data_IF_967243989374
#
_entry.id   IF_967243989374
#
_cell.length_a   1.000
_cell.length_b   1.000
_cell.length_c   1.000
_cell.angle_alpha   90.00
_cell.angle_beta   90.00
_cell.angle_gamma   90.00
#
_symmetry.space_group_name_H-M   'P 1'
#
loop_
_entity.id
_entity.type
_entity.pdbx_description
1 polymer ?
#
# COMPACT_ATOMS: atom_id res chain seq x y z
N UNK A 1 23.28 -15.81 -1.45
CA UNK A 1 23.97 -14.53 -2.75
C UNK A 1 22.79 -14.05 -3.07
N UNK A 2 21.67 -12.68 -3.07
CA UNK A 2 20.98 -12.55 -3.63
C UNK A 2 21.04 -11.96 -5.30
N UNK A 3 19.83 -11.99 -6.18
CA UNK A 3 20.24 -11.69 -7.55
C UNK A 3 20.71 -10.15 -7.66
N UNK A 4 21.22 -9.35 -8.18
CA UNK A 4 22.06 -8.08 -8.74
C UNK A 4 21.11 -7.44 -9.42
N UNK A 5 20.16 -7.99 -9.46
CA UNK A 5 18.83 -7.02 -10.25
C UNK A 5 17.99 -6.34 -9.34
N UNK A 6 18.17 -6.49 -7.70
CA UNK A 6 17.53 -6.31 -6.62
C UNK A 6 18.07 -4.54 -6.76
N UNK A 7 19.92 -4.35 -6.58
CA UNK A 7 20.58 -2.87 -6.65
C UNK A 7 19.79 -2.39 -8.06
N UNK A 8 19.36 -2.44 -9.07
CA UNK A 8 18.49 -2.10 -10.01
C UNK A 8 17.42 -1.18 -10.26
N UNK A 9 16.94 -1.91 -8.53
CA UNK A 9 15.42 -1.61 -9.00
C UNK A 9 15.13 -0.05 -8.38
N UNK A 10 14.30 0.57 -8.88
CA UNK A 10 14.25 1.72 -8.06
C UNK A 10 13.13 2.35 -6.91
N UNK A 11 13.32 0.95 -5.53
CA UNK A 11 13.48 0.94 -4.46
C UNK A 11 14.28 1.60 -3.14
N UNK A 12 13.14 2.06 -2.58
CA UNK A 12 14.25 2.33 -1.38
C UNK A 12 15.17 1.36 -1.10
N UNK A 13 16.20 1.19 -0.05
CA UNK A 13 17.42 0.40 0.98
C UNK A 13 16.54 -0.64 1.09
N UNK A 14 15.57 -0.04 2.40
CA UNK A 14 14.65 -0.96 3.21
C UNK A 14 13.85 -2.17 2.48
N UNK A 15 12.97 -1.57 1.29
CA UNK A 15 12.36 -2.14 0.69
C UNK A 15 13.45 -3.40 0.04
N UNK A 16 14.26 -2.93 -0.70
CA UNK A 16 15.71 -4.13 -0.84
C UNK A 16 16.13 -5.12 0.30
N UNK A 17 16.46 -4.52 1.56
CA UNK A 17 16.41 -5.03 2.28
C UNK A 17 15.62 -6.12 2.33
N UNK A 18 14.42 -6.20 2.71
CA UNK A 18 13.07 -6.61 2.32
C UNK A 18 12.97 -8.18 1.56
N UNK A 19 13.28 -7.26 0.16
CA UNK A 19 13.23 -8.04 -0.87
C UNK A 19 14.18 -9.90 -0.65
N UNK A 20 15.54 -9.04 0.07
CA UNK A 20 16.97 -9.82 0.13
C UNK A 20 16.44 -10.92 1.41
N UNK A 21 16.01 -10.65 2.32
CA UNK A 21 14.93 -11.16 3.24
C UNK A 21 14.15 -12.19 3.09
N UNK A 22 13.05 -11.85 2.02
CA UNK A 22 12.27 -12.74 1.95
C UNK A 22 12.93 -13.64 1.10
N UNK A 23 13.53 -13.39 -0.01
CA UNK A 23 14.64 -14.32 -1.01
C UNK A 23 15.01 -15.30 -0.45
N UNK A 24 15.98 -15.21 0.68
CA UNK A 24 16.77 -16.07 1.50
C UNK A 24 15.83 -16.46 2.46
N UNK A 25 14.34 -16.47 2.59
CA UNK A 25 13.13 -17.56 3.29
C UNK A 25 13.65 -16.94 4.83
N UNK A 26 14.12 -15.69 5.18
CA UNK A 26 13.97 -15.32 6.53
C UNK A 26 12.82 -14.94 6.83
N UNK A 27 11.89 -14.29 6.06
CA UNK A 27 10.90 -13.72 6.13
C UNK A 27 9.60 -14.42 5.45
N UNK A 28 8.53 -14.54 6.24
CA UNK A 28 7.29 -15.28 4.87
C UNK A 28 6.91 -14.08 4.27
N UNK A 29 5.81 -14.49 2.98
CA UNK A 29 4.68 -13.62 2.54
C UNK A 29 3.85 -12.44 3.14
N UNK A 30 3.75 -13.21 4.28
CA UNK A 30 3.13 -12.32 5.29
C UNK A 30 3.30 -11.51 6.12
N UNK A 31 4.91 -11.52 6.78
CA UNK A 31 5.54 -10.71 6.97
C UNK A 31 6.18 -9.24 6.31
N UNK A 32 6.51 -9.73 5.13
CA UNK A 32 7.05 -9.04 4.07
C UNK A 32 5.60 -8.11 3.60
N UNK A 33 4.63 -8.02 3.57
CA UNK A 33 3.63 -7.67 2.84
C UNK A 33 3.19 -6.87 4.47
N UNK A 34 3.40 -7.08 5.41
CA UNK A 34 3.16 -6.21 6.80
C UNK A 34 3.91 -5.04 6.82
N UNK A 35 5.00 -5.64 6.61
CA UNK A 35 6.30 -4.41 6.71
C UNK A 35 6.49 -3.43 5.82
N UNK A 36 6.15 -3.89 4.90
CA UNK A 36 6.09 -3.76 3.28
C UNK A 36 4.75 -1.98 3.79
N UNK A 37 3.36 -2.66 3.80
CA UNK A 37 2.58 -2.06 4.51
C UNK A 37 3.04 -0.72 5.18
N UNK A 38 3.73 -0.82 5.89
CA UNK A 38 3.66 0.15 6.85
C UNK A 38 4.94 1.22 6.40
N UNK A 39 5.83 0.75 5.57
CA UNK A 39 6.75 1.36 4.80
C UNK A 39 6.67 2.79 3.55
N UNK A 40 5.70 1.97 3.37
CA UNK A 40 4.47 2.98 2.09
C UNK A 40 2.97 3.52 2.52
N UNK A 41 2.60 2.99 3.78
CA UNK A 41 1.21 3.43 4.21
C UNK A 41 2.24 4.79 5.04
N UNK A 42 2.96 4.80 5.39
CA UNK A 42 2.94 5.73 6.42
C UNK A 42 3.08 7.84 5.79
N UNK A 43 2.40 7.18 4.44
CA UNK A 43 1.72 8.87 3.84
C UNK A 43 0.08 9.23 4.47
N UNK A 44 0.24 9.64 5.65
CA UNK A 44 -1.79 9.92 5.81
C UNK A 44 -2.09 9.96 4.16
N UNK A 45 -3.02 9.93 3.90
CA UNK A 45 -3.99 9.67 2.97
C UNK A 45 -5.01 11.24 3.62
N UNK A 46 -4.13 12.57 3.26
CA UNK A 46 -4.59 13.86 3.63
C UNK A 46 -5.19 13.95 2.52
N UNK A 47 -7.01 13.56 2.24
CA UNK A 47 -7.72 13.47 1.22
C UNK A 47 -9.31 12.72 1.56
N UNK A 48 -9.57 13.75 2.78
CA UNK A 48 -11.02 14.49 2.71
C UNK A 48 -12.17 13.90 2.71
N UNK A 49 -12.39 14.07 3.82
CA UNK A 49 -14.12 14.26 3.79
C UNK A 49 -14.96 14.36 2.54
N UNK A 50 -15.89 13.55 1.97
CA UNK A 50 -17.32 13.79 1.21
C UNK A 50 -18.06 12.51 1.89
N UNK A 51 -18.55 13.04 2.76
CA UNK A 51 -19.84 13.03 3.02
C UNK A 51 -21.13 12.23 2.84
N UNK A 52 -21.45 11.17 3.85
CA UNK A 52 -22.78 10.25 3.75
C UNK A 52 -24.02 11.36 3.88
N UNK A 53 -23.85 12.37 3.54
CA UNK A 53 -25.09 13.34 3.62
C UNK A 53 -26.23 12.70 2.55
N UNK A 54 -27.47 12.06 3.50
CA UNK A 54 -28.96 12.53 3.26
C UNK A 54 -29.20 11.96 2.14
N UNK A 55 -29.18 10.71 1.60
CA UNK A 55 -30.74 10.52 1.03
C UNK A 55 -31.75 10.69 1.37
N UNK A 56 -32.19 12.20 1.61
CA UNK A 56 -33.07 12.30 1.41
C UNK A 56 -34.01 13.22 0.30
N UNK A 57 -35.24 13.07 -0.33
CA UNK A 57 -35.94 13.95 -0.65
C UNK A 57 -35.77 14.88 -2.40
N UNK A 58 -36.68 14.15 -3.41
CA UNK A 58 -37.26 15.31 -4.20
C UNK A 58 -36.71 14.84 -5.76
N UNK A 59 -37.21 14.45 -6.87
CA UNK A 59 -38.02 15.02 -7.96
C UNK A 59 -39.24 14.06 -8.34
N UNK A 60 -39.98 15.24 -8.32
CA UNK A 60 -41.56 14.12 -8.54
C UNK A 60 -41.85 14.32 -9.83
N UNK A 61 -42.45 13.70 -10.43
CA UNK A 61 -43.86 13.69 -10.87
C UNK A 61 -42.96 14.24 -12.34
N UNK A 62 -43.19 13.77 -13.37
CA UNK A 62 -43.96 13.92 -14.63
C UNK A 62 -43.59 12.98 -16.26
N UNK A 63 -44.37 12.01 -16.43
CA UNK A 63 -44.75 12.02 -17.88
C UNK A 63 -45.85 10.44 -17.42
#
# INVERSE_FOLDING_TARGET
MYPKFFDKMAFSKEHKDLLIQLYNKEITRNEYNRVLNTLYEEKPKINENKNQDNKIGSVAKFF
#
